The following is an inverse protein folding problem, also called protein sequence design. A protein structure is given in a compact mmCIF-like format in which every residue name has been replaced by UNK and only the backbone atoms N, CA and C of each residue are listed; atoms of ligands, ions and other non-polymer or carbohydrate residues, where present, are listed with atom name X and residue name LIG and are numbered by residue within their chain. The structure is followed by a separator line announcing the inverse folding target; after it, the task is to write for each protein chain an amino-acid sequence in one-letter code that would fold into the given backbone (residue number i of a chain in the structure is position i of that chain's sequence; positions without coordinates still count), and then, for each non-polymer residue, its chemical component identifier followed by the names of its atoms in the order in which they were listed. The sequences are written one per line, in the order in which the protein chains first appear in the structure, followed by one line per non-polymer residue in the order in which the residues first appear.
data_IF_686236597079
#
_entry.id   IF_686236597079
#
_cell.length_a   1.000
_cell.length_b   1.000
_cell.length_c   1.000
_cell.angle_alpha   90.00
_cell.angle_beta   90.00
_cell.angle_gamma   90.00
#
_symmetry.space_group_name_H-M   'P 1'
#
loop_
_entity.id
_entity.type
_entity.pdbx_description
1 polymer ?
#
# COMPACT_ATOMS: atom_id res chain seq x y z
N UNK A 1 1.82 -20.10 13.73
CA UNK A 1 1.48 -18.66 12.50
C UNK A 1 2.04 -19.70 10.82
N UNK A 2 0.90 -19.45 9.68
CA UNK A 2 1.42 -19.51 8.77
C UNK A 2 1.94 -19.17 8.27
N UNK A 3 2.76 -20.05 7.67
CA UNK A 3 4.30 -19.69 6.14
C UNK A 3 3.83 -18.78 5.56
N UNK A 4 3.71 -17.17 5.33
CA UNK A 4 3.69 -16.92 3.85
C UNK A 4 3.68 -17.04 3.02
N UNK A 5 3.43 -17.64 1.77
CA UNK A 5 3.86 -18.29 0.51
C UNK A 5 4.59 -17.00 0.03
N UNK A 6 6.06 -17.48 -0.83
CA UNK A 6 6.86 -17.09 -1.88
C UNK A 6 5.67 -15.80 -2.31
N UNK A 7 5.54 -16.44 -3.36
CA UNK A 7 4.40 -15.37 -4.23
C UNK A 7 3.92 -14.93 -3.86
N UNK A 8 3.04 -15.02 -2.40
CA UNK A 8 2.55 -13.55 -1.86
C UNK A 8 3.56 -12.33 -1.39
N UNK A 9 4.56 -12.59 -1.17
CA UNK A 9 5.09 -11.51 -0.59
C UNK A 9 5.87 -11.04 -1.79
N UNK A 10 5.54 -11.73 -3.27
CA UNK A 10 6.23 -10.55 -4.13
C UNK A 10 5.24 -10.50 -5.03
N UNK A 11 3.93 -10.66 -4.57
CA UNK A 11 2.80 -9.50 -5.17
C UNK A 11 2.96 -8.75 -3.79
N UNK A 12 2.94 -8.87 -2.55
CA UNK A 12 2.43 -7.63 -1.84
C UNK A 12 4.36 -5.95 -2.10
N UNK A 13 5.20 -7.14 -2.33
CA UNK A 13 6.35 -6.41 -2.92
C UNK A 13 6.18 -5.61 -3.89
N UNK A 14 5.56 -5.88 -5.23
CA UNK A 14 5.28 -5.25 -6.36
C UNK A 14 4.24 -4.40 -6.17
N UNK A 15 3.18 -4.40 -4.73
CA UNK A 15 2.47 -3.78 -4.42
C UNK A 15 3.53 -2.31 -4.14
N UNK A 16 4.14 -2.80 -3.93
CA UNK A 16 4.91 -1.32 -2.87
C UNK A 16 6.26 -0.73 -3.71
N UNK A 17 6.54 -1.30 -4.82
CA UNK A 17 7.34 -1.00 -5.90
C UNK A 17 6.71 0.03 -6.80
N UNK A 18 5.35 -0.64 -6.66
CA UNK A 18 4.13 0.18 -7.97
C UNK A 18 4.11 1.49 -7.06
N UNK A 19 3.79 1.66 -5.96
CA UNK A 19 3.62 3.09 -4.72
C UNK A 19 5.23 3.61 -5.45
N UNK A 20 5.85 3.67 -4.93
CA UNK A 20 7.55 4.04 -5.15
C UNK A 20 7.24 4.03 -6.66
N UNK A 21 7.22 3.70 -7.55
CA UNK A 21 6.90 3.87 -9.74
C UNK A 21 6.09 5.14 -9.61
N UNK A 22 4.82 5.55 -8.98
CA UNK A 22 4.21 6.54 -8.81
C UNK A 22 4.13 7.39 -8.27
N UNK A 23 5.14 7.50 -6.97
CA UNK A 23 6.03 8.59 -6.58
C UNK A 23 6.48 9.69 -6.78
N UNK A 24 7.97 8.36 -7.66
CA UNK A 24 8.61 9.03 -8.51
C UNK A 24 7.61 9.99 -9.62
N UNK A 25 6.91 9.54 -10.39
CA UNK A 25 5.76 9.87 -11.64
C UNK A 25 5.20 11.17 -10.70
N UNK A 26 4.52 10.88 -9.98
CA UNK A 26 3.63 12.03 -9.28
C UNK A 26 4.32 11.86 -7.82
N UNK A 27 4.72 13.06 -7.58
CA UNK A 27 5.57 13.30 -6.20
C UNK A 27 4.40 13.76 -5.21
N UNK A 28 3.04 14.22 -5.95
CA UNK A 28 1.95 14.46 -5.12
C UNK A 28 0.92 13.58 -4.78
N UNK A 29 1.45 12.73 -5.17
CA UNK A 29 -0.14 11.17 -5.24
C UNK A 29 0.31 11.12 -3.83
N UNK A 30 -1.18 10.72 -3.24
CA UNK A 30 -1.88 10.22 -1.96
C UNK A 30 -2.16 8.57 -2.22
N UNK A 31 -1.50 7.86 -1.17
CA UNK A 31 -1.36 6.11 -1.23
C UNK A 31 -2.63 5.79 -0.36
N UNK A 32 -3.44 5.16 -0.93
CA UNK A 32 -4.54 4.31 -0.20
C UNK A 32 -4.03 3.37 0.48
N UNK A 33 -4.65 2.21 -0.08
CA UNK A 33 -4.00 0.77 0.51
C UNK A 33 -3.34 -0.14 -1.14
N UNK A 34 -2.91 -1.09 -0.77
CA UNK A 34 -2.60 -2.05 -1.62
C UNK A 34 -1.80 -3.44 -1.62
N UNK A 35 -3.43 -4.36 -1.40
CA UNK A 35 -3.33 -5.56 -0.68
C UNK A 35 -2.90 -6.24 -2.24
N UNK A 36 -2.43 -7.63 -1.71
CA UNK A 36 -2.60 -8.68 -2.60
C UNK A 36 -3.81 -10.07 -2.40
N UNK A 37 -4.32 -9.64 -4.04
CA UNK A 37 -5.11 -10.46 -4.02
C UNK A 37 -5.04 -11.97 -4.57
N UNK A 38 -5.92 -12.81 -5.52
CA UNK A 38 -5.69 -14.20 -5.81
C UNK A 38 -4.82 -14.47 -6.87
N UNK A 39 -4.90 -13.60 -7.97
CA UNK A 39 -4.11 -13.66 -9.01
C UNK A 39 -2.67 -12.26 -9.41
N UNK A 40 -2.90 -11.92 -7.85
CA UNK A 40 -2.07 -10.33 -8.45
C UNK A 40 -1.71 -9.66 -6.84
N UNK A 41 -1.94 -8.32 -7.47
CA UNK A 41 -1.97 -6.90 -6.14
C UNK A 41 -2.71 -5.72 -7.24
N UNK A 42 -3.00 -5.06 -6.29
CA UNK A 42 -2.99 -3.36 -6.69
C UNK A 42 -2.81 -2.64 -5.70
N UNK A 43 -2.90 -1.24 -6.02
CA UNK A 43 -3.08 -0.14 -5.16
C UNK A 43 -3.85 0.92 -5.61
N UNK A 44 -4.28 1.71 -4.30
CA UNK A 44 -5.42 2.76 -4.48
C UNK A 44 -4.34 3.90 -4.32
N UNK A 45 -4.59 4.88 -5.30
CA UNK A 45 -4.33 6.15 -5.86
C UNK A 45 -4.58 7.42 -6.14
N UNK A 46 -4.55 7.85 -5.03
CA UNK A 46 -5.15 9.65 -5.47
C UNK A 46 -4.01 10.41 -6.26
N UNK A 47 -4.04 10.44 -7.18
CA UNK A 47 -2.94 11.33 -8.48
C UNK A 47 -3.47 12.81 -8.69
N UNK A 48 -2.62 13.29 -7.93
CA UNK A 48 -2.68 15.20 -8.48
C UNK A 48 -3.15 15.04 -9.96
N UNK A 49 -3.01 14.43 -11.03
CA UNK A 49 -2.89 15.00 -12.03
C UNK A 49 -4.15 14.06 -13.01
N UNK A 50 -4.65 13.86 -13.88
CA UNK A 50 -5.22 12.99 -14.96
C UNK A 50 -4.26 12.17 -15.12
N UNK A 51 -4.84 10.73 -15.41
CA UNK A 51 -3.73 9.16 -15.41
C UNK A 51 -4.94 8.98 -16.43
N UNK A 52 -4.64 8.18 -17.46
CA UNK A 52 -5.00 7.07 -18.34
C UNK A 52 -4.47 5.60 -18.63
N UNK A 53 -5.02 5.09 -19.44
CA UNK A 53 -4.73 3.20 -19.00
C UNK A 53 -3.03 3.58 -20.20
N UNK A 54 -2.81 4.30 -20.27
CA UNK A 54 -1.11 4.37 -20.62
C UNK A 54 -0.01 4.48 -19.66
N UNK A 55 -0.26 5.12 -18.42
CA UNK A 55 0.50 5.15 -17.81
C UNK A 55 0.77 3.37 -17.43
N UNK A 56 0.11 2.46 -17.31
CA UNK A 56 0.70 1.46 -17.13
C UNK A 56 1.96 0.85 -17.67
N UNK A 57 2.27 0.91 -18.87
CA UNK A 57 3.49 0.87 -19.66
C UNK A 57 4.53 1.77 -18.83
N UNK A 58 4.20 2.84 -18.85
CA UNK A 58 5.11 3.53 -17.85
C UNK A 58 5.62 3.40 -16.61
N UNK A 59 4.62 2.96 -15.80
CA UNK A 59 4.84 2.41 -14.60
C UNK A 59 5.38 1.02 -14.86
N UNK A 60 5.17 -0.21 -15.27
CA UNK A 60 5.44 -1.48 -15.44
C UNK A 60 7.06 -1.18 -15.55
N UNK A 61 7.78 -0.23 -16.58
CA UNK A 61 9.39 -0.02 -16.88
C UNK A 61 9.29 0.45 -15.75
N UNK A 62 9.37 1.55 -15.12
CA UNK A 62 9.87 2.17 -13.54
C UNK A 62 10.33 0.69 -12.39
N UNK A 63 8.95 0.45 -12.80
CA UNK A 63 8.87 -1.26 -11.47
C UNK A 63 10.26 -1.65 -12.37
N UNK A 64 10.26 -2.37 -13.42
CA UNK A 64 11.15 -3.28 -13.59
C UNK A 64 12.96 -2.63 -13.62
N UNK A 65 13.19 -1.53 -13.47
CA UNK A 65 14.38 -0.60 -13.48
C UNK A 65 13.91 -0.28 -12.08
N UNK A 66 13.18 -0.61 -11.14
CA UNK A 66 13.17 -0.76 -10.05
C UNK A 66 14.03 -2.30 -8.99
N UNK A 67 13.42 -2.69 -9.45
CA UNK A 67 13.70 -4.35 -9.71
C UNK A 67 15.49 -4.53 -9.85
N UNK A 68 15.79 -3.76 -10.78
CA UNK A 68 17.25 -4.10 -11.37
C UNK A 68 18.47 -3.41 -10.41
N UNK A 69 17.73 -1.72 -9.43
CA UNK A 69 18.10 -1.40 -8.46
C UNK A 69 18.61 -1.98 -7.42
N UNK A 70 18.15 -3.50 -7.17
CA UNK A 70 18.06 -4.07 -5.83
C UNK A 70 17.46 -3.09 -4.68
N UNK A 71 16.39 -2.76 -4.90
CA UNK A 71 15.62 -1.97 -3.69
C UNK A 71 15.11 -2.98 -2.60
N UNK A 72 15.74 -2.13 -1.51
CA UNK A 72 15.45 -3.09 -0.16
C UNK A 72 14.19 -2.43 0.35
N UNK A 73 13.83 -3.87 1.26
CA UNK A 73 12.31 -3.52 1.45
C UNK A 73 12.65 -3.19 3.05
N UNK A 74 12.31 -2.05 4.19
CA UNK A 74 13.36 -2.01 5.01
C UNK A 74 12.20 -1.98 5.92
N UNK A 75 12.17 -2.78 7.34
CA UNK A 75 11.48 -2.91 8.20
C UNK A 75 11.61 -1.62 9.01
N UNK A 76 10.27 -0.83 9.63
CA UNK A 76 10.91 0.35 10.49
C UNK A 76 9.41 0.07 12.01
N UNK A 77 10.14 0.00 12.96
CA UNK A 77 8.50 -0.10 14.13
C UNK A 77 9.18 1.46 14.61
N UNK A 78 7.65 1.88 14.46
CA UNK A 78 7.82 2.86 15.56
C UNK A 78 6.47 3.59 16.24
N UNK A 79 6.31 4.64 17.06
CA UNK A 79 5.03 4.77 18.00
C UNK A 79 4.37 5.52 16.93
N UNK A 80 2.75 4.73 17.44
CA UNK A 80 1.73 5.98 16.19
C UNK A 80 1.56 7.15 16.28
N UNK A 81 1.92 7.58 17.25
CA UNK A 81 1.98 9.44 17.27
C UNK A 81 3.46 10.10 16.78
N UNK A 82 4.53 8.93 16.57
CA UNK A 82 5.61 9.79 15.16
C UNK A 82 5.40 8.88 14.00
N UNK A 83 4.37 8.07 13.58
CA UNK A 83 3.83 7.67 12.02
C UNK A 83 3.46 8.73 12.26
N UNK A 84 2.32 9.43 12.92
CA UNK A 84 1.40 10.38 12.76
C UNK A 84 2.10 11.81 12.29
N UNK A 85 2.97 12.03 13.05
CA UNK A 85 4.29 13.35 12.83
C UNK A 85 4.70 13.12 11.21
N UNK A 86 5.20 11.79 10.63
CA UNK A 86 5.59 11.63 9.51
C UNK A 86 4.36 11.32 7.99
N UNK A 87 3.74 10.95 8.33
CA UNK A 87 2.14 11.02 7.48
C UNK A 87 1.37 12.39 7.24
N UNK A 88 1.68 13.29 7.97
CA UNK A 88 1.35 14.59 8.28
C UNK A 88 2.41 15.61 6.99
N UNK A 89 3.62 15.04 7.85
CA UNK A 89 5.00 15.79 6.84
C UNK A 89 4.85 15.31 5.55
N UNK A 90 4.58 13.85 5.11
CA UNK A 90 4.30 13.86 3.53
C UNK A 90 3.03 13.91 2.93
N UNK A 91 2.49 14.40 4.25
CA UNK A 91 0.87 14.69 3.40
C UNK A 91 0.04 13.41 2.94
N UNK A 92 -0.09 12.99 3.77
CA UNK A 92 -0.12 11.31 3.14
C UNK A 92 -2.04 10.93 4.00
N UNK A 93 -3.16 11.81 3.53
CA UNK A 93 -4.07 11.78 4.54
C UNK A 93 -4.89 10.26 4.88
N UNK A 94 -4.48 9.38 3.49
CA UNK A 94 -5.70 8.19 4.02
C UNK A 94 -4.34 7.06 4.92
N UNK A 95 -3.29 7.69 5.32
CA UNK A 95 -2.42 6.98 6.46
C UNK A 95 -2.94 7.39 7.22
N UNK A 96 -2.67 8.85 7.79
CA UNK A 96 -3.44 9.27 8.40
C UNK A 96 -4.79 9.13 9.29
N UNK A 97 -5.86 8.47 8.16
CA UNK A 97 -6.92 7.57 8.57
C UNK A 97 -7.10 6.36 9.26
N UNK A 98 -6.12 5.77 8.76
CA UNK A 98 -5.74 4.13 9.21
C UNK A 98 -4.99 4.30 10.41
N UNK A 99 -4.24 5.03 10.87
CA UNK A 99 -3.38 5.29 12.00
C UNK A 99 -4.68 6.08 13.16
N UNK A 100 -5.66 6.68 13.10
CA UNK A 100 -6.92 6.87 13.56
C UNK A 100 -7.77 5.94 13.81
N UNK A 101 -7.94 4.87 12.88
CA UNK A 101 -8.57 3.61 13.22
C UNK A 101 -7.74 2.59 13.94
N UNK A 102 -6.70 2.49 13.56
CA UNK A 102 -5.93 1.47 14.79
C UNK A 102 -5.43 2.28 16.23
N UNK A 103 -5.66 3.85 16.63
CA UNK A 103 -5.85 4.31 17.56
C UNK A 103 -7.03 4.06 18.52
N UNK A 104 -8.25 4.04 17.63
CA UNK A 104 -9.16 4.16 18.35
C UNK A 104 -10.19 2.58 18.56
N UNK A 105 -9.71 1.70 17.44
CA UNK A 105 -10.61 0.33 17.08
C UNK A 105 -9.47 -0.75 17.35
N UNK A 106 -7.47 -0.68 16.97
CA UNK A 106 -6.90 -1.75 17.35
C UNK A 106 -6.64 -2.33 15.69
N UNK A 107 -7.52 -1.95 14.76
CA UNK A 107 -7.44 -3.00 13.65
C UNK A 107 -7.87 -1.23 12.53
N UNK A 108 -7.32 -1.59 11.13
CA UNK A 108 -7.96 -0.43 9.79
C UNK A 108 -8.68 -1.62 9.14
N UNK A 109 -9.40 -2.79 9.18
CA UNK A 109 -10.29 -3.54 8.34
C UNK A 109 -11.53 -3.13 8.95
N UNK A 110 -12.47 -3.12 7.87
CA UNK A 110 -13.65 -1.87 7.91
C UNK A 110 -15.00 -2.48 8.75
N UNK A 111 -15.05 -4.06 8.54
CA UNK A 111 -16.39 -5.27 8.90
C UNK A 111 -15.32 -5.56 10.50
N UNK A 112 -14.70 -5.23 10.86
CA UNK A 112 -13.78 -5.79 12.30
C UNK A 112 -14.70 -4.04 12.88
N UNK A 113 -13.82 -3.09 12.63
CA UNK A 113 -14.16 -2.05 13.05
C UNK A 113 -16.39 -1.96 13.52
N UNK A 114 -16.80 -2.24 12.63
CA UNK A 114 -18.33 -2.46 12.42
C UNK A 114 -18.90 -3.09 13.27
N UNK A 115 -18.45 -4.66 13.29
CA UNK A 115 -18.11 -5.01 14.75
C UNK A 115 -17.60 -4.73 16.36
N UNK A 116 -17.21 -4.27 16.24
CA UNK A 116 -16.28 -3.56 17.57
C UNK A 116 -17.53 -2.47 17.86
N UNK A 117 -18.11 -1.28 16.68
CA UNK A 117 -18.98 -0.82 17.36
C UNK A 117 -20.88 -1.10 17.75
N UNK A 118 -20.93 -2.24 16.66
CA UNK A 118 -22.04 -2.94 17.17
C UNK A 118 -22.30 -3.63 18.64
N UNK A 119 -21.30 -4.63 18.88
CA UNK A 119 -21.08 -5.02 19.98
C UNK A 119 -20.38 -4.45 21.20
N UNK A 120 -20.38 -2.83 20.71
CA UNK A 120 -19.26 -2.26 21.86
C UNK A 120 -18.13 -3.09 22.80
N UNK A 121 -17.55 -4.09 21.67
CA UNK A 121 -16.52 -4.33 22.09
C UNK A 121 -15.38 -3.61 22.49
N UNK A 122 -14.40 -3.74 23.75
CA UNK A 122 -13.30 -2.75 24.05
C UNK A 122 -12.49 -3.06 23.05
N UNK A 123 -11.66 -2.07 22.76
CA UNK A 123 -10.38 -2.46 21.40
C UNK A 123 -9.35 -2.67 21.91
N UNK A 124 -8.82 -3.55 21.28
CA UNK A 124 -6.72 -2.95 21.57
C UNK A 124 -6.41 -2.42 21.55
N UNK A 125 -5.74 -1.93 22.58
CA UNK A 125 -4.98 -0.76 22.32
C UNK A 125 -3.30 -1.17 21.81
N UNK A 126 -3.30 -0.16 20.93
CA UNK A 126 -2.37 -0.25 19.52
C UNK A 126 -1.33 1.39 19.85
N UNK A 127 -0.49 1.00 20.38
CA UNK A 127 0.90 1.75 20.75
C UNK A 127 2.13 2.11 20.00
N UNK A 128 2.40 0.78 19.20
CA UNK A 128 3.53 0.66 18.58
C UNK A 128 3.52 0.37 16.58
N UNK A 129 3.44 0.51 15.77
CA UNK A 129 2.90 0.18 14.33
C UNK A 129 4.24 0.13 13.67
N UNK A 130 4.37 -0.92 12.25
CA UNK A 130 5.02 -0.99 11.34
C UNK A 130 5.44 -0.04 10.24
N UNK A 131 6.54 0.25 9.67
CA UNK A 131 5.87 0.84 8.54
C UNK A 131 7.62 -0.30 7.98
N UNK A 132 6.97 0.12 6.47
CA UNK A 132 8.32 -0.35 5.29
C UNK A 132 8.18 0.51 4.36
N UNK A 133 9.83 1.22 4.20
CA UNK A 133 10.47 1.63 3.31
C UNK A 133 10.78 1.03 2.24
N UNK A 134 10.63 1.52 0.91
CA UNK A 134 10.76 0.84 -0.26
C UNK A 134 11.27 2.20 -1.41
N UNK A 135 12.61 2.40 -1.58
CA UNK A 135 13.24 3.46 -2.06
C UNK A 135 12.95 4.64 -1.61
N UNK A 136 12.47 5.98 -2.00
CA UNK A 136 11.79 6.79 -1.62
C UNK A 136 10.08 6.84 -0.67
N UNK A 137 9.33 5.58 -0.96
CA UNK A 137 8.14 5.75 -0.37
C UNK A 137 7.70 4.71 0.62
N UNK A 138 7.07 5.41 1.70
CA UNK A 138 6.85 4.80 3.23
C UNK A 138 5.66 4.54 3.18
N UNK A 139 5.35 3.13 3.50
CA UNK A 139 3.99 2.51 3.87
C UNK A 139 3.86 2.63 4.82
N UNK A 140 2.64 2.36 5.76
CA UNK A 140 1.92 1.73 7.13
C UNK A 140 1.68 0.22 6.19
N UNK A 141 2.26 -1.03 6.95
CA UNK A 141 1.89 -1.91 6.18
C UNK A 141 2.46 -3.08 7.74
N UNK A 142 1.95 -4.03 7.65
CA UNK A 142 2.65 -5.03 8.75
C UNK A 142 3.50 -6.14 8.24
N UNK A 143 4.10 -6.15 6.82
CA UNK A 143 5.35 -6.54 6.29
C UNK A 143 4.78 -7.95 5.41
N UNK A 144 5.61 -9.17 5.32
CA UNK A 144 5.36 -9.75 4.27
C UNK A 144 5.69 -9.52 2.91
N UNK A 145 7.15 -9.05 2.79
CA UNK A 145 7.68 -8.65 1.98
C UNK A 145 9.20 -9.87 1.36
N UNK A 146 9.18 -10.01 0.21
CA UNK A 146 11.12 -9.75 -0.17
C UNK A 146 12.23 -9.40 0.71
N UNK A 147 13.21 -9.87 0.65
CA UNK A 147 13.89 -8.53 1.35
C UNK A 147 14.39 -7.40 0.21
N UNK A 148 14.85 -8.06 -1.07
CA UNK A 148 15.04 -7.10 -1.94
C UNK A 148 13.92 -7.58 -3.13
N UNK A 149 14.05 -6.21 -4.03
CA UNK A 149 13.73 -5.95 -5.40
C UNK A 149 13.72 -7.08 -6.67
N UNK A 150 15.39 -7.31 -6.39
CA UNK A 150 16.11 -8.15 -7.41
C UNK A 150 15.61 -9.71 -7.21
N UNK A 151 14.86 -10.26 -5.87
CA UNK A 151 13.95 -11.94 -6.17
C UNK A 151 13.21 -11.71 -6.83
N UNK A 152 12.48 -10.54 -7.61
CA UNK A 152 11.28 -10.53 -8.45
C UNK A 152 12.02 -10.90 -10.18
N UNK A 153 11.52 -11.78 -10.84
CA UNK A 153 11.46 -11.58 -11.99
C UNK A 153 10.94 -10.81 -12.79
N UNK A 154 11.65 -9.69 -13.85
CA UNK A 154 11.01 -8.66 -14.33
C UNK A 154 9.54 -8.87 -15.31
N UNK A 155 9.63 -10.19 -16.21
CA UNK A 155 8.92 -10.66 -17.04
C UNK A 155 7.74 -11.29 -16.41
N UNK A 156 7.74 -11.83 -14.89
CA UNK A 156 6.85 -12.80 -14.45
C UNK A 156 5.51 -11.95 -13.31
N UNK A 157 5.62 -10.34 -14.34
CA UNK A 157 4.07 -9.55 -13.53
C UNK A 157 4.00 -8.66 -14.60
N UNK A 158 2.59 -7.92 -14.40
CA UNK A 158 2.21 -7.48 -16.00
C UNK A 158 1.40 -6.15 -15.06
N UNK A 159 0.82 -4.91 -15.33
CA UNK A 159 0.12 -3.98 -14.98
C UNK A 159 -1.02 -4.19 -15.66
N UNK A 160 -2.25 -4.68 -15.12
CA UNK A 160 -3.25 -5.22 -16.23
C UNK A 160 -4.31 -3.64 -16.76
N UNK A 161 -4.90 -3.01 -15.94
CA UNK A 161 -5.46 -2.22 -15.81
C UNK A 161 -5.89 -1.31 -14.62
N UNK A 162 -6.58 -0.05 -14.70
CA UNK A 162 -6.80 1.08 -14.01
C UNK A 162 -8.70 0.72 -13.78
N UNK A 163 -9.18 0.89 -12.31
CA UNK A 163 -10.27 1.49 -12.53
C UNK A 163 -10.18 2.62 -11.25
N UNK A 164 -11.60 3.14 -11.09
CA UNK A 164 -12.17 3.60 -10.09
C UNK A 164 -12.70 3.10 -8.80
N UNK A 165 -12.12 3.66 -7.30
CA UNK A 165 -12.85 2.86 -6.35
C UNK A 165 -12.49 4.12 -5.51
N UNK A 166 -13.75 4.31 -4.76
CA UNK A 166 -13.80 5.11 -3.50
C UNK A 166 -13.51 4.37 -2.44
N UNK A 167 -12.57 5.64 -1.69
CA UNK A 167 -12.02 5.05 -0.22
C UNK A 167 -12.79 4.39 0.59
N UNK A 168 -12.28 3.52 0.99
CA UNK A 168 -13.14 2.70 2.00
C UNK A 168 -14.44 2.32 1.32
N UNK A 169 -14.60 2.07 0.13
CA UNK A 169 -16.13 1.79 -0.77
C UNK A 169 -16.96 2.24 -0.27
N UNK A 170 -16.97 3.59 0.37
CA UNK A 170 -18.30 5.10 0.47
C UNK A 170 -18.13 5.88 -0.65
N UNK A 171 -19.08 5.96 -1.39
CA UNK A 171 -19.24 6.87 -2.80
C UNK A 171 -19.26 8.73 -1.93
N UNK A 172 -18.95 8.67 -0.38
CA UNK A 172 -19.38 10.03 0.26
C UNK A 172 -17.71 10.61 0.21
N UNK A 173 -16.47 9.31 -0.14
CA UNK A 173 -15.39 9.47 0.18
C UNK A 173 -14.57 9.67 -1.14
N UNK A 174 -13.54 10.00 -1.36
CA UNK A 174 -12.68 10.37 -2.56
C UNK A 174 -12.45 9.24 -3.41
N UNK A 175 -13.07 9.42 -4.64
CA UNK A 175 -12.65 8.19 -5.74
C UNK A 175 -10.80 8.33 -6.11
N UNK A 176 -10.24 7.09 -5.65
CA UNK A 176 -9.04 7.23 -5.96
C UNK A 176 -9.36 6.23 -7.39
N UNK A 177 -7.69 5.94 -8.08
CA UNK A 177 -7.34 5.41 -9.31
C UNK A 177 -7.03 3.83 -8.24
N UNK A 178 -7.72 3.16 -8.85
CA UNK A 178 -7.08 1.27 -8.22
C UNK A 178 -5.91 0.84 -9.83
N UNK A 179 -5.03 0.56 -9.50
CA UNK A 179 -4.56 0.05 -10.58
C UNK A 179 -3.76 -1.57 -10.05
N UNK A 180 -4.07 -2.28 -11.18
CA UNK A 180 -3.84 -3.67 -11.08
C UNK A 180 -3.20 -3.74 -11.62
N UNK A 181 -2.19 -4.79 -10.88
CA UNK A 181 -0.72 -5.89 -11.57
C UNK A 181 -1.45 -7.16 -11.42
N UNK A 182 -1.08 -8.22 -12.12
CA UNK A 182 -0.98 -9.68 -11.84
C UNK A 182 0.49 -10.08 -11.61
N UNK A 183 1.21 -11.61 -10.68
CA UNK A 183 1.38 -12.12 -10.97
C UNK A 183 2.21 -13.31 -10.82
N UNK A 184 3.11 -14.10 -11.37
CA UNK A 184 2.81 -15.37 -11.46
C UNK A 184 4.24 -15.97 -10.82
#
# INVERSE_FOLDING_TARGET
MKKIDKLYKIRHSLAHLLATAVLDYDPKAKFGVGPVIENGFYYDILFNKKVSEDILSLLENKIKDLIKKNIKFKKIKTSINSAERLFKKLNQPFKLSLLKDLKKYGTTEIEKILKIKEKKIKPQKINIVTLYQTGNFIDLCRGGHIKNSSEINPEAFKLVKISGAYWRGDENNPMLTRIYGIAF
#
